data_IF_222237492914
#
_entry.id   IF_222237492914
#
_cell.length_a   1.000
_cell.length_b   1.000
_cell.length_c   1.000
_cell.angle_alpha   90.00
_cell.angle_beta   90.00
_cell.angle_gamma   90.00
#
_symmetry.space_group_name_H-M   'P 1'
#
loop_
_entity.id
_entity.type
_entity.pdbx_description
1 polymer ?
#
# COMPACT_ATOMS: atom_id res chain seq x y z
N UNK A 1 9.90 -5.83 -0.35
CA UNK A 1 9.39 -5.02 -0.54
C UNK A 1 8.76 -4.96 -1.89
N UNK A 2 7.24 -4.51 -1.90
CA UNK A 2 6.93 -4.13 -2.90
C UNK A 2 5.88 -3.51 -2.77
N UNK A 3 5.63 -2.93 -4.07
CA UNK A 3 5.09 -1.41 -4.41
C UNK A 3 3.74 -1.60 -4.99
N UNK A 4 3.27 -0.56 -5.16
CA UNK A 4 1.94 -0.37 -5.58
C UNK A 4 1.01 0.47 -7.02
N UNK A 5 0.33 1.02 -6.89
CA UNK A 5 -0.12 1.60 -7.92
C UNK A 5 -0.50 3.15 -7.88
N UNK A 6 -0.04 4.02 -8.31
CA UNK A 6 0.69 4.32 -9.89
C UNK A 6 2.21 4.07 -9.37
N UNK A 7 2.80 3.95 -8.56
CA UNK A 7 4.24 3.98 -8.56
C UNK A 7 5.16 2.30 -8.94
N UNK A 8 6.18 2.49 -8.32
CA UNK A 8 7.05 1.41 -9.04
C UNK A 8 8.35 0.88 -8.19
N UNK A 9 8.77 0.01 -8.52
CA UNK A 9 10.04 -0.17 -7.61
C UNK A 9 10.77 0.76 -7.37
N UNK A 10 10.62 1.72 -7.95
CA UNK A 10 11.40 3.33 -7.92
C UNK A 10 11.15 4.14 -6.67
N UNK A 11 10.25 3.65 -6.20
CA UNK A 11 9.39 4.38 -4.91
C UNK A 11 10.67 3.91 -3.49
N UNK A 12 11.40 2.78 -4.29
CA UNK A 12 12.42 2.23 -2.78
C UNK A 12 13.47 2.72 -3.14
N UNK A 13 13.99 3.50 -4.21
CA UNK A 13 15.12 4.06 -4.39
C UNK A 13 16.34 4.47 -3.03
N UNK A 14 15.70 5.62 -2.55
CA UNK A 14 15.90 6.34 -1.50
C UNK A 14 16.13 5.38 -0.39
N UNK A 15 14.79 4.20 0.28
CA UNK A 15 15.12 3.71 1.45
C UNK A 15 16.08 2.59 1.39
N UNK A 16 16.89 1.84 -0.07
CA UNK A 16 17.60 0.80 -0.06
C UNK A 16 18.52 1.12 0.52
N UNK A 17 19.54 2.36 0.30
CA UNK A 17 21.00 2.35 1.29
C UNK A 17 20.60 2.32 2.95
N UNK A 18 19.18 3.35 3.12
CA UNK A 18 19.87 3.45 4.43
C UNK A 18 19.20 1.76 4.91
N UNK A 19 18.54 0.78 4.24
CA UNK A 19 18.76 -0.89 4.69
C UNK A 19 19.72 -1.37 4.44
N UNK A 20 20.48 -1.59 4.02
CA UNK A 20 21.17 -1.88 3.42
C UNK A 20 22.56 -1.86 3.62
N UNK A 21 22.76 -0.29 4.10
CA UNK A 21 24.18 -0.04 4.53
C UNK A 21 24.24 -0.87 5.72
N UNK A 22 23.70 -1.22 6.58
CA UNK A 22 23.71 -1.43 7.95
C UNK A 22 23.30 -0.48 9.13
N UNK A 23 22.61 -0.68 9.90
CA UNK A 23 22.46 -0.21 10.62
C UNK A 23 21.97 -0.98 11.82
N UNK A 24 22.87 -0.43 13.83
CA UNK A 24 22.39 -1.05 14.68
C UNK A 24 22.45 -2.35 14.66
N UNK A 25 23.42 -2.96 13.93
CA UNK A 25 23.59 -4.62 13.54
C UNK A 25 22.95 -5.21 12.80
N UNK A 26 21.40 -4.44 12.29
CA UNK A 26 20.89 -5.28 11.27
C UNK A 26 21.11 -4.62 9.89
N UNK A 27 21.27 -5.30 9.07
CA UNK A 27 21.32 -5.21 7.31
C UNK A 27 20.21 -5.95 6.70
N UNK A 28 19.86 -5.44 5.61
CA UNK A 28 18.91 -6.25 5.06
C UNK A 28 19.52 -6.40 3.45
N UNK A 29 18.93 -7.43 2.89
CA UNK A 29 19.02 -7.95 1.31
C UNK A 29 17.50 -7.54 1.42
N UNK A 30 17.54 -6.64 0.50
CA UNK A 30 15.79 -6.11 -0.21
C UNK A 30 15.92 -6.72 -1.38
N UNK A 31 14.83 -7.43 -1.67
CA UNK A 31 14.42 -7.58 -3.25
C UNK A 31 12.64 -7.18 -3.26
N UNK A 32 13.17 -6.63 -4.42
CA UNK A 32 11.93 -5.47 -4.73
C UNK A 32 11.37 -5.09 -6.30
N UNK A 33 10.45 -6.84 -6.48
CA UNK A 33 9.39 -6.98 -7.70
C UNK A 33 9.24 -6.13 -8.35
N UNK A 34 8.94 -6.16 -9.65
CA UNK A 34 7.81 -5.51 -10.36
C UNK A 34 6.55 -6.36 -9.91
N UNK A 35 5.48 -5.62 -10.03
CA UNK A 35 4.17 -6.65 -10.17
C UNK A 35 4.33 -7.07 -11.53
N UNK A 36 3.25 -8.27 -12.12
CA UNK A 36 3.45 -8.95 -13.52
C UNK A 36 2.18 -7.64 -14.06
N UNK A 37 2.39 -7.18 -14.77
CA UNK A 37 1.95 -5.98 -15.90
C UNK A 37 2.43 -5.00 -15.61
N UNK A 38 3.72 -4.76 -14.45
CA UNK A 38 3.73 -3.72 -13.70
C UNK A 38 5.32 -2.93 -14.53
N UNK A 39 5.92 -2.04 -15.08
CA UNK A 39 6.94 -2.06 -15.31
C UNK A 39 7.99 -2.82 -15.91
N UNK A 40 9.22 -3.42 -15.68
CA UNK A 40 9.94 -4.47 -16.61
C UNK A 40 9.21 -5.78 -16.29
N UNK A 41 8.27 -6.54 -15.16
CA UNK A 41 7.61 -7.58 -15.47
C UNK A 41 6.49 -7.42 -16.59
N UNK A 42 7.04 -9.00 -17.06
CA UNK A 42 5.83 -9.03 -18.10
C UNK A 42 4.38 -9.44 -17.78
N UNK A 43 3.64 -9.01 -18.60
CA UNK A 43 1.89 -8.56 -18.11
C UNK A 43 1.44 -10.29 -18.54
N UNK A 44 0.39 -10.47 -17.48
CA UNK A 44 -0.39 -11.74 -17.81
C UNK A 44 -0.79 -12.27 -18.82
N UNK A 45 -0.79 -13.42 -19.74
CA UNK A 45 -1.42 -13.46 -20.63
C UNK A 45 -2.73 -13.66 -20.54
N UNK A 46 -3.15 -14.41 -19.66
CA UNK A 46 -4.42 -15.06 -19.53
C UNK A 46 -5.31 -13.59 -18.09
N UNK A 47 -6.85 -14.03 -17.74
CA UNK A 47 -7.79 -13.43 -17.08
C UNK A 47 -7.28 -14.44 -15.52
N UNK A 48 -7.74 -13.89 -14.49
CA UNK A 48 -7.28 -14.06 -13.25
C UNK A 48 -6.10 -13.81 -12.43
N UNK A 49 -5.45 -13.08 -12.95
CA UNK A 49 -4.41 -12.88 -12.49
C UNK A 49 -4.31 -11.63 -10.93
N UNK A 50 -5.00 -12.10 -9.98
CA UNK A 50 -5.44 -11.16 -8.89
C UNK A 50 -4.11 -10.91 -8.00
N UNK A 51 -4.17 -10.22 -6.93
CA UNK A 51 -2.97 -10.31 -5.43
C UNK A 51 -2.91 -11.88 -5.48
N UNK A 52 -3.65 -12.49 -5.21
CA UNK A 52 -3.13 -14.19 -4.47
C UNK A 52 -2.85 -15.03 -5.71
N UNK A 53 -2.90 -14.25 -7.11
CA UNK A 53 -1.84 -15.12 -7.74
C UNK A 53 -0.47 -14.60 -7.96
N UNK A 54 -0.72 -12.83 -7.79
CA UNK A 54 0.72 -12.28 -7.38
C UNK A 54 1.37 -12.63 -6.45
N UNK A 55 0.75 -12.97 -5.27
CA UNK A 55 1.76 -13.86 -3.96
C UNK A 55 2.25 -15.11 -4.22
N UNK A 56 1.32 -15.64 -4.92
CA UNK A 56 2.13 -17.12 -5.54
C UNK A 56 3.39 -16.87 -6.41
N UNK A 57 3.54 -16.06 -7.24
CA UNK A 57 4.58 -15.63 -7.90
C UNK A 57 5.87 -15.22 -7.33
N UNK A 58 5.38 -13.93 -5.74
CA UNK A 58 6.57 -13.80 -5.35
C UNK A 58 6.79 -14.14 -4.19
N UNK A 59 6.08 -15.14 -4.00
CA UNK A 59 6.27 -16.44 -2.51
C UNK A 59 7.30 -17.65 -3.56
N UNK A 60 7.19 -18.01 -5.01
CA UNK A 60 8.20 -18.39 -5.91
C UNK A 60 9.22 -18.03 -6.07
N UNK A 61 9.43 -16.44 -6.37
CA UNK A 61 10.42 -16.03 -6.42
C UNK A 61 10.94 -16.30 -5.51
N UNK A 62 11.07 -15.99 -4.17
CA UNK A 62 11.53 -15.96 -3.26
C UNK A 62 12.17 -17.57 -3.00
N UNK A 63 11.43 -18.77 -2.99
CA UNK A 63 12.25 -20.16 -3.11
C UNK A 63 12.89 -20.02 -4.23
N UNK A 64 12.94 -19.33 -5.39
CA UNK A 64 14.17 -19.65 -6.40
C UNK A 64 14.95 -18.90 -5.99
N UNK A 65 15.18 -17.87 -5.20
CA UNK A 65 16.50 -17.13 -4.88
C UNK A 65 16.98 -18.00 -3.58
N UNK A 66 16.30 -18.67 -3.17
CA UNK A 66 16.91 -19.51 -1.90
C UNK A 66 16.39 -18.54 -0.69
N UNK A 67 15.59 -18.41 -0.83
CA UNK A 67 15.26 -17.73 0.55
C UNK A 67 14.20 -18.60 1.11
N UNK A 68 14.47 -18.93 2.53
CA UNK A 68 13.80 -20.04 3.66
C UNK A 68 12.37 -19.18 4.23
N UNK A 69 12.97 -18.10 5.00
CA UNK A 69 12.75 -17.61 5.80
C UNK A 69 12.42 -15.69 5.54
N UNK A 70 11.85 -15.43 5.28
CA UNK A 70 11.95 -13.47 5.00
C UNK A 70 10.89 -12.73 5.68
N UNK A 71 11.16 -11.56 5.70
CA UNK A 71 10.47 -10.46 6.49
C UNK A 71 9.55 -9.74 5.19
N UNK A 72 8.48 -9.36 5.25
CA UNK A 72 7.78 -8.58 4.01
C UNK A 72 7.46 -7.23 4.48
N UNK A 73 7.49 -6.80 3.47
CA UNK A 73 7.17 -5.69 3.57
C UNK A 73 6.47 -4.67 2.08
N UNK A 74 5.17 -3.93 2.34
CA UNK A 74 4.49 -3.27 1.37
C UNK A 74 3.28 -2.11 2.06
N UNK A 75 3.14 -1.46 0.60
CA UNK A 75 1.91 -0.50 1.05
C UNK A 75 0.89 -0.74 -0.50
N UNK A 76 -0.26 0.10 -0.49
CA UNK A 76 -1.21 -0.47 -1.64
C UNK A 76 -1.42 -1.39 -1.56
N UNK A 77 -0.96 -2.20 -3.23
CA UNK A 77 -1.15 -3.41 -3.52
C UNK A 77 -0.32 -4.14 -2.86
N UNK A 78 0.87 -3.83 -2.95
CA UNK A 78 2.30 -4.36 -2.27
C UNK A 78 1.68 -4.88 -0.69
N UNK A 79 0.58 -4.46 -0.07
CA UNK A 79 0.40 -4.63 1.15
C UNK A 79 -0.34 -5.84 1.19
N UNK A 80 -1.54 -5.78 0.41
CA UNK A 80 -2.53 -6.82 -0.16
C UNK A 80 -1.44 -8.04 -0.75
N UNK A 81 -0.78 -7.82 -1.03
CA UNK A 81 0.19 -9.42 -1.74
C UNK A 81 0.81 -9.52 -0.69
N UNK A 82 1.67 -8.68 0.47
CA UNK A 82 2.43 -9.43 1.31
C UNK A 82 1.42 -10.38 2.56
N UNK A 83 0.39 -9.59 2.12
CA UNK A 83 -0.47 -9.90 3.21
C UNK A 83 -1.04 -11.37 3.05
N UNK A 84 -1.03 -11.50 1.45
CA UNK A 84 -2.01 -12.71 0.91
C UNK A 84 -0.49 -13.71 1.25
N UNK A 85 0.82 -13.55 1.23
CA UNK A 85 1.87 -14.28 1.26
C UNK A 85 1.83 -15.01 2.75
N UNK A 86 1.88 -14.09 3.85
CA UNK A 86 1.86 -14.30 4.80
C UNK A 86 0.68 -15.13 5.38
N UNK A 87 -0.37 -14.99 4.76
CA UNK A 87 -1.64 -16.11 4.98
C UNK A 87 -1.18 -17.49 4.48
N UNK A 88 -0.98 -17.38 3.23
CA UNK A 88 -0.82 -19.15 2.21
C UNK A 88 1.00 -19.41 3.15
N UNK A 89 1.76 -18.79 3.46
CA UNK A 89 2.91 -19.54 3.93
C UNK A 89 3.76 -19.15 5.36
N UNK A 90 2.40 -19.05 6.31
CA UNK A 90 3.16 -18.21 7.67
C UNK A 90 4.36 -18.78 8.44
N UNK A 91 4.79 -19.86 7.71
CA UNK A 91 5.72 -20.69 8.01
C UNK A 91 7.17 -20.12 7.28
N UNK A 92 7.09 -19.59 6.39
CA UNK A 92 8.34 -18.77 5.46
C UNK A 92 8.11 -17.47 5.68
N UNK A 93 7.21 -16.95 7.02
CA UNK A 93 7.36 -15.56 7.01
C UNK A 93 7.57 -15.20 8.20
N UNK A 94 8.53 -14.59 8.81
CA UNK A 94 9.09 -14.31 10.00
C UNK A 94 8.65 -12.86 10.56
N UNK A 95 7.89 -12.18 9.67
CA UNK A 95 7.44 -10.69 9.61
C UNK A 95 6.91 -10.32 8.70
N UNK A 96 5.72 -9.02 9.27
CA UNK A 96 4.62 -8.60 8.06
C UNK A 96 4.85 -7.28 8.50
N UNK A 97 5.68 -6.27 8.06
CA UNK A 97 5.66 -4.83 7.98
C UNK A 97 4.73 -4.24 6.92
N UNK A 98 3.50 -3.41 7.43
CA UNK A 98 2.70 -2.87 6.34
C UNK A 98 2.68 -0.87 6.83
N UNK A 99 2.23 -0.69 5.50
CA UNK A 99 2.11 1.15 5.75
C UNK A 99 0.69 1.15 5.03
N UNK A 100 -0.10 0.40 4.39
CA UNK A 100 -1.16 0.68 4.10
C UNK A 100 -1.90 -0.50 4.53
N UNK A 101 -2.91 -0.72 5.13
CA UNK A 101 -3.53 -1.54 5.90
C UNK A 101 -5.50 -1.34 5.82
N UNK A 102 -5.99 -1.50 4.53
CA UNK A 102 -6.90 -0.90 5.06
C UNK A 102 -7.78 -2.08 5.53
N UNK A 103 -9.13 -1.45 6.42
CA UNK A 103 -10.15 -2.63 6.96
C UNK A 103 -11.55 -2.46 6.47
N UNK A 104 -11.72 -3.69 5.50
CA UNK A 104 -12.67 -3.75 4.27
C UNK A 104 -13.46 -4.95 5.11
N UNK A 105 -13.74 -5.00 6.37
CA UNK A 105 -14.91 -5.78 7.14
C UNK A 105 -15.79 -5.06 7.96
N UNK A 106 -16.84 -4.51 7.74
CA UNK A 106 -17.91 -3.86 8.65
C UNK A 106 -18.62 -4.82 9.38
N UNK A 107 -18.11 -5.23 10.88
CA UNK A 107 -18.73 -5.83 11.74
C UNK A 107 -19.88 -4.36 12.81
N UNK A 108 -20.21 -5.26 14.01
CA UNK A 108 -21.04 -4.32 15.09
C UNK A 108 -19.45 -3.59 15.54
N UNK A 109 -19.03 -4.31 15.75
CA UNK A 109 -17.76 -3.46 16.70
C UNK A 109 -17.38 -2.38 16.12
N UNK A 110 -17.15 -2.24 14.66
CA UNK A 110 -16.55 -0.95 13.67
C UNK A 110 -18.05 -0.04 13.79
N UNK A 111 -19.53 -0.39 13.84
CA UNK A 111 -20.57 -0.03 14.37
C UNK A 111 -20.53 1.14 15.15
N UNK A 112 -20.14 0.30 16.41
CA UNK A 112 -20.33 0.74 17.59
C UNK A 112 -19.55 1.74 17.69
N UNK A 113 -17.79 1.47 17.36
CA UNK A 113 -17.07 2.49 17.03
C UNK A 113 -17.43 4.13 16.79
N UNK A 114 -18.31 3.80 15.29
CA UNK A 114 -18.37 5.11 14.62
C UNK A 114 -19.43 5.81 15.51
N UNK A 115 -19.97 4.96 16.10
CA UNK A 115 -21.45 5.81 17.37
C UNK A 115 -20.77 6.75 18.27
N UNK A 116 -20.12 6.24 18.77
CA UNK A 116 -19.45 6.70 19.89
C UNK A 116 -17.69 6.88 20.55
N UNK A 117 -16.78 6.82 18.87
CA UNK A 117 -15.64 7.04 19.14
C UNK A 117 -15.80 8.63 18.81
N UNK A 118 -16.32 9.45 18.34
CA UNK A 118 -16.47 10.69 18.36
C UNK A 118 -16.49 11.25 19.48
N UNK A 119 -17.54 10.91 20.72
CA UNK A 119 -17.84 11.24 22.25
C UNK A 119 -16.71 10.62 22.92
N UNK A 120 -17.11 9.15 23.33
CA UNK A 120 -16.08 8.57 24.51
C UNK A 120 -15.21 7.78 23.48
N UNK A 121 -14.22 7.89 23.22
CA UNK A 121 -13.00 7.34 22.05
C UNK A 121 -12.64 5.93 22.99
N UNK A 122 -12.19 6.35 24.35
CA UNK A 122 -11.88 5.30 25.14
C UNK A 122 -12.56 3.87 25.40
N UNK A 123 -13.84 4.05 24.80
CA UNK A 123 -14.68 2.89 25.19
C UNK A 123 -15.08 1.55 24.18
N UNK A 124 -14.58 2.26 23.11
CA UNK A 124 -13.99 1.73 21.90
C UNK A 124 -13.08 1.35 21.12
N UNK A 125 -11.73 1.81 22.21
CA UNK A 125 -10.38 1.24 21.51
C UNK A 125 -9.89 2.83 21.06
N UNK A 126 -10.48 3.68 20.81
CA UNK A 126 -9.58 4.18 20.24
C UNK A 126 -8.36 5.70 20.59
N UNK A 127 -7.43 5.91 20.53
CA UNK A 127 -6.59 6.97 20.50
C UNK A 127 -6.95 8.57 20.07
N UNK A 128 -6.59 9.60 20.68
CA UNK A 128 -6.87 10.94 20.24
C UNK A 128 -7.06 11.03 18.78
N UNK A 129 -5.68 10.40 18.50
CA UNK A 129 -5.15 10.71 16.93
C UNK A 129 -6.19 9.59 16.18
N UNK A 130 -6.62 8.82 16.78
CA UNK A 130 -7.33 7.76 15.88
C UNK A 130 -8.67 8.50 15.27
N UNK A 131 -9.51 9.15 16.69
CA UNK A 131 -10.66 10.82 16.64
C UNK A 131 -9.77 11.31 15.21
N UNK A 132 -9.32 12.21 15.89
CA UNK A 132 -8.29 13.31 14.76
C UNK A 132 -8.27 12.77 13.38
N UNK A 133 -8.16 11.70 12.92
CA UNK A 133 -7.91 11.02 11.88
C UNK A 133 -9.33 10.47 11.15
N UNK A 134 -9.73 9.95 11.68
CA UNK A 134 -11.47 9.39 11.30
C UNK A 134 -12.47 10.55 11.60
N UNK A 135 -12.92 11.44 12.16
CA UNK A 135 -13.80 12.02 12.88
C UNK A 135 -13.88 13.66 11.71
N UNK A 136 -14.67 14.43 11.73
CA UNK A 136 -16.17 13.85 10.97
C UNK A 136 -15.97 12.57 10.40
N UNK A 137 -16.51 11.43 9.99
CA UNK A 137 -16.29 10.19 9.80
C UNK A 137 -17.07 10.50 8.01
N UNK A 138 -18.71 10.57 8.42
CA UNK A 138 -18.97 11.02 6.68
C UNK A 138 -18.25 12.02 5.82
N UNK A 139 -17.80 13.15 6.02
CA UNK A 139 -16.64 14.06 5.42
C UNK A 139 -15.55 13.14 5.18
N UNK A 140 -14.74 12.71 5.52
CA UNK A 140 -12.99 12.17 5.41
C UNK A 140 -13.38 10.95 5.02
N UNK A 141 -14.06 9.97 5.05
CA UNK A 141 -14.05 8.14 4.78
C UNK A 141 -15.26 8.57 3.79
N UNK A 142 -16.57 9.02 3.56
CA UNK A 142 -17.34 8.69 2.75
C UNK A 142 -17.21 9.36 1.49
N UNK A 143 -17.20 11.12 1.81
CA UNK A 143 -17.20 11.96 0.87
C UNK A 143 -16.06 12.42 -0.11
N UNK A 144 -14.91 12.20 0.89
CA UNK A 144 -13.60 12.14 0.38
C UNK A 144 -13.61 11.04 -0.80
N UNK A 145 -13.89 9.66 -0.11
CA UNK A 145 -13.71 8.38 -0.93
C UNK A 145 -14.48 8.60 -1.94
N UNK A 146 -15.60 8.77 -2.25
CA UNK A 146 -16.24 9.09 -3.26
C UNK A 146 -15.78 10.26 -4.15
N UNK A 147 -15.18 10.83 -3.84
CA UNK A 147 -14.34 11.94 -4.39
C UNK A 147 -12.99 11.31 -4.95
N UNK A 148 -12.18 10.73 -4.39
CA UNK A 148 -11.19 10.07 -4.82
C UNK A 148 -11.40 8.52 -5.32
N UNK A 149 -12.34 7.81 -5.80
CA UNK A 149 -11.78 6.66 -5.84
C UNK A 149 -12.69 6.46 -7.58
N UNK A 150 -12.67 7.55 -8.21
CA UNK A 150 -13.06 7.60 -9.90
C UNK A 150 -12.22 6.72 -11.09
N UNK A 151 -10.76 6.73 -10.63
CA UNK A 151 -9.56 5.62 -10.97
C UNK A 151 -10.02 4.59 -10.70
N UNK A 152 -9.95 4.28 -9.92
CA UNK A 152 -10.45 2.69 -9.39
C UNK A 152 -11.65 1.70 -9.97
N UNK A 153 -12.82 3.31 -9.92
CA UNK A 153 -14.19 2.43 -10.59
C UNK A 153 -13.52 2.34 -12.30
N UNK A 154 -12.87 3.07 -13.20
CA UNK A 154 -12.22 3.16 -14.29
C UNK A 154 -11.34 1.86 -14.46
N UNK A 155 -10.74 1.76 -13.59
CA UNK A 155 -9.91 0.51 -13.66
C UNK A 155 -10.19 -0.55 -13.48
N UNK A 156 -11.34 -0.69 -12.38
CA UNK A 156 -12.20 -1.96 -12.45
C UNK A 156 -12.76 -2.34 -13.43
N UNK A 157 -13.28 -1.51 -14.14
CA UNK A 157 -14.06 -1.67 -15.03
C UNK A 157 -14.01 -2.19 -17.03
N UNK A 158 -12.93 -0.80 -17.07
CA UNK A 158 -12.94 -0.65 -18.36
C UNK A 158 -11.05 -0.19 -18.42
N UNK A 159 -10.03 -1.05 -18.22
CA UNK A 159 -8.81 -1.01 -17.79
C UNK A 159 -8.32 -0.67 -19.38
N UNK A 160 -8.30 -1.45 -20.55
CA UNK A 160 -8.04 -1.40 -21.87
C UNK A 160 -8.59 -0.86 -22.42
N UNK A 161 -9.76 0.64 -22.38
CA UNK A 161 -10.66 2.01 -22.61
C UNK A 161 -9.42 2.80 -21.67
N UNK A 162 -9.53 2.92 -20.84
CA UNK A 162 -8.95 4.39 -20.14
C UNK A 162 -7.76 4.19 -20.37
N UNK A 163 -6.63 3.11 -20.13
CA UNK A 163 -5.21 2.61 -20.43
C UNK A 163 -4.47 2.57 -21.81
N UNK A 164 -5.64 2.87 -23.15
CA UNK A 164 -5.11 3.05 -24.35
C UNK A 164 -4.61 4.60 -24.17
N UNK A 165 -5.24 5.21 -24.18
CA UNK A 165 -5.44 6.83 -24.56
C UNK A 165 -3.89 7.08 -23.53
N UNK A 166 -3.48 6.80 -22.07
CA UNK A 166 -2.69 7.03 -21.50
C UNK A 166 -1.60 6.39 -22.16
N UNK A 167 -1.63 5.25 -22.72
CA UNK A 167 0.08 4.54 -23.57
C UNK A 167 0.34 5.25 -24.34
N UNK A 168 -0.82 5.94 -25.12
CA UNK A 168 -0.25 7.13 -26.96
C UNK A 168 -0.27 8.43 -26.37
N UNK A 169 -0.81 8.98 -25.04
CA UNK A 169 -0.27 10.38 -24.59
C UNK A 169 0.40 10.44 -23.66
N UNK A 170 1.79 11.01 -23.45
CA UNK A 170 2.56 10.86 -22.15
C UNK A 170 2.53 12.12 -21.95
N UNK A 171 1.23 13.33 -22.11
CA UNK A 171 0.94 13.87 -21.28
C UNK A 171 -0.30 13.90 -20.48
N UNK A 172 -1.16 13.15 -21.12
CA UNK A 172 -2.25 12.06 -20.57
C UNK A 172 -1.77 11.36 -19.39
N UNK A 173 -0.59 10.41 -19.44
CA UNK A 173 0.30 9.39 -18.77
C UNK A 173 0.54 10.34 -17.30
N UNK A 174 1.45 11.59 -17.85
CA UNK A 174 1.77 12.35 -16.65
C UNK A 174 0.75 12.30 -15.67
N UNK A 175 -0.35 13.22 -16.73
CA UNK A 175 -1.24 14.20 -15.24
C UNK A 175 -1.80 13.23 -14.99
N UNK A 176 -2.53 12.06 -15.35
CA UNK A 176 -3.04 10.84 -14.59
C UNK A 176 -2.21 9.99 -13.56
N UNK A 177 -0.78 9.67 -13.53
CA UNK A 177 -0.48 9.50 -12.39
C UNK A 177 0.32 10.61 -11.23
N UNK A 178 0.36 11.83 -11.89
CA UNK A 178 0.97 12.73 -10.78
C UNK A 178 0.01 13.46 -9.76
N UNK A 179 -1.32 13.44 -10.72
CA UNK A 179 -2.42 13.76 -9.49
C UNK A 179 -2.15 12.34 -8.24
N UNK A 180 -1.87 11.54 -8.67
CA UNK A 180 -2.19 10.69 -7.57
C UNK A 180 -0.56 11.51 -6.42
N UNK A 181 0.28 11.56 -6.84
CA UNK A 181 1.77 11.95 -6.26
C UNK A 181 0.84 13.60 -6.00
N UNK A 182 -0.05 14.37 -5.90
CA UNK A 182 -0.56 15.39 -5.62
C UNK A 182 -1.12 15.02 -3.90
N UNK A 183 -2.29 14.53 -4.79
CA UNK A 183 -3.62 14.23 -3.51
C UNK A 183 -3.20 12.90 -2.63
N UNK A 184 -2.83 12.00 -2.82
CA UNK A 184 -2.04 10.90 -1.79
C UNK A 184 -0.98 10.96 -1.07
N UNK A 185 -0.31 12.04 -1.42
CA UNK A 185 0.87 12.83 0.12
C UNK A 185 0.27 13.89 0.81
N UNK A 186 -0.81 14.98 -0.27
CA UNK A 186 -1.45 15.95 1.22
C UNK A 186 -2.75 16.32 0.23
N UNK A 187 -3.75 15.58 1.32
CA UNK A 187 -5.04 16.13 0.37
C UNK A 187 -5.60 17.26 0.32
N UNK A 188 -4.95 18.17 1.16
CA UNK A 188 -4.53 20.04 0.61
C UNK A 188 -3.62 20.38 -0.94
N UNK A 189 -2.85 19.52 -1.25
CA UNK A 189 -2.61 20.10 -2.73
C UNK A 189 -3.22 19.69 -3.64
N UNK A 190 -4.50 19.84 -3.70
CA UNK A 190 -5.28 19.49 -4.57
C UNK A 190 -5.67 21.35 -4.81
N UNK A 191 -5.75 21.63 -3.81
CA UNK A 191 -6.40 23.28 -3.97
C UNK A 191 -5.01 24.15 -4.42
N UNK A 192 -3.79 23.92 -4.49
CA UNK A 192 -2.87 24.41 -4.89
C UNK A 192 -3.06 24.55 -6.24
N UNK A 193 -2.38 25.60 -7.03
CA UNK A 193 -2.38 25.64 -8.51
C UNK A 193 -0.80 24.67 -8.66
N UNK A 194 -0.08 24.57 -8.20
CA UNK A 194 1.18 23.32 -8.65
C UNK A 194 0.75 22.14 -8.17
N UNK A 195 -0.30 22.11 -7.63
CA UNK A 195 -0.94 20.61 -7.27
C UNK A 195 0.28 19.88 -5.90
N UNK A 196 1.35 21.19 -5.56
CA UNK A 196 2.29 20.74 -4.28
C UNK A 196 2.89 19.63 -4.84
N UNK A 197 2.98 19.35 -5.79
CA UNK A 197 3.98 17.97 -6.92
C UNK A 197 5.53 17.88 -6.27
N UNK A 198 5.80 18.98 -6.44
CA UNK A 198 7.83 19.16 -5.94
C UNK A 198 8.21 19.80 -4.58
N UNK A 199 6.64 19.50 -3.23
CA UNK A 199 6.64 19.70 -1.92
C UNK A 199 7.35 18.66 -1.04
N UNK A 200 7.74 17.58 -1.40
CA UNK A 200 8.46 16.33 -1.24
C UNK A 200 9.18 15.33 -2.45
N UNK A 201 9.13 15.55 -3.49
CA UNK A 201 9.19 14.49 -4.51
C UNK A 201 10.41 16.23 -5.39
N UNK A 202 11.63 15.44 -5.92
CA UNK A 202 12.17 16.36 -7.01
C UNK A 202 11.50 16.25 -8.64
N UNK A 203 10.98 16.53 -9.65
CA UNK A 203 10.33 16.59 -10.71
C UNK A 203 11.19 15.33 -11.28
N UNK A 204 12.89 15.20 -11.10
CA UNK A 204 13.23 13.79 -11.90
C UNK A 204 12.75 12.64 -11.08
N UNK A 205 12.40 13.07 -10.20
CA UNK A 205 11.89 11.45 -9.07
C UNK A 205 10.22 10.87 -9.68
N UNK A 206 9.84 11.98 -9.54
CA UNK A 206 8.43 12.07 -10.45
C UNK A 206 8.27 11.24 -11.60
N UNK A 207 8.79 12.26 -12.79
CA UNK A 207 9.03 11.79 -14.13
C UNK A 207 10.19 10.38 -14.37
N UNK A 208 10.99 10.20 -13.29
CA UNK A 208 10.98 9.18 -13.72
C UNK A 208 10.25 7.77 -13.08
N UNK A 209 9.64 7.77 -12.22
CA UNK A 209 8.14 6.96 -11.82
C UNK A 209 7.50 6.76 -13.37
N UNK A 210 7.07 8.04 -13.66
CA UNK A 210 6.25 7.92 -14.74
C UNK A 210 7.21 7.14 -16.36
N UNK A 211 8.08 7.55 -16.41
CA UNK A 211 9.07 6.95 -17.82
C UNK A 211 8.94 5.60 -17.83
N UNK A 212 8.89 5.04 -16.21
CA UNK A 212 8.76 3.60 -15.99
C UNK A 212 7.43 3.10 -16.52
N UNK A 213 6.53 3.95 -16.53
CA UNK A 213 5.32 3.68 -17.14
C UNK A 213 5.07 3.61 -18.86
N UNK A 214 5.85 5.00 -18.99
CA UNK A 214 5.87 5.37 -20.51
C UNK A 214 6.74 4.44 -21.40
N UNK A 215 7.80 3.84 -21.19
CA UNK A 215 8.64 3.05 -21.95
C UNK A 215 8.17 1.62 -22.18
N UNK A 216 7.64 1.54 -21.04
CA UNK A 216 7.03 -0.03 -20.90
C UNK A 216 5.68 -0.40 -21.34
N UNK A 217 5.36 0.77 -21.50
CA UNK A 217 3.81 0.88 -21.91
C UNK A 217 2.96 0.17 -21.28
N UNK A 218 2.96 -0.16 -19.88
CA UNK A 218 2.77 -0.85 -19.00
C UNK A 218 1.59 -0.06 -18.37
N UNK A 219 0.89 0.48 -18.60
CA UNK A 219 -0.39 1.29 -18.13
C UNK A 219 -1.19 0.22 -18.00
N UNK A 220 -2.15 0.19 -19.35
CA UNK A 220 -3.12 -0.50 -19.27
C UNK A 220 -2.58 -1.86 -18.57
N UNK A 221 -1.64 -2.75 -18.71
CA UNK A 221 -1.65 -4.12 -17.71
C UNK A 221 -1.70 -3.54 -16.09
N UNK A 222 -1.15 -2.37 -15.72
CA UNK A 222 -0.97 -2.43 -14.97
C UNK A 222 -2.58 -2.08 -13.96
N UNK A 223 -3.42 -1.09 -14.91
CA UNK A 223 -4.53 -0.88 -14.95
C UNK A 223 -5.92 -2.25 -14.54
N UNK A 224 -5.42 -3.68 -15.65
CA UNK A 224 -6.11 -4.48 -15.81
C UNK A 224 -6.00 -5.18 -14.32
N UNK A 225 -5.02 -5.26 -13.52
CA UNK A 225 -4.97 -5.94 -11.72
C UNK A 225 -6.00 -5.72 -11.10
N UNK A 226 -6.79 -3.93 -11.00
CA UNK A 226 -7.70 -3.58 -10.54
C UNK A 226 -9.24 -4.53 -10.82
N UNK A 227 -9.19 -4.38 -12.13
CA UNK A 227 -10.35 -5.62 -12.56
C UNK A 227 -10.23 -6.86 -12.44
N UNK A 228 -9.20 -7.90 -12.28
CA UNK A 228 -8.84 -8.79 -11.93
C UNK A 228 -9.12 -8.68 -10.16
N UNK A 229 -9.02 -7.87 -9.49
CA UNK A 229 -8.70 -7.92 -7.99
C UNK A 229 -10.56 -7.28 -7.16
N UNK A 230 -11.22 -6.57 -7.86
CA UNK A 230 -12.55 -6.27 -7.95
C UNK A 230 -13.49 -6.73 -8.71
N UNK A 231 -13.26 -7.46 -9.82
CA UNK A 231 -14.45 -7.72 -10.67
C UNK A 231 -15.99 -9.17 -9.89
N UNK A 232 -15.36 -9.19 -8.42
CA UNK A 232 -16.08 -9.79 -8.24
C UNK A 232 -16.88 -9.67 -6.39
N UNK A 233 -17.44 -10.29 -6.04
CA UNK A 233 -17.64 -10.32 -4.46
C UNK A 233 -16.49 -10.38 -3.40
N UNK A 234 -16.25 -9.29 -3.21
CA UNK A 234 -14.22 -9.27 -2.17
C UNK A 234 -14.93 -10.06 -1.00
N UNK A 235 -16.09 -10.60 -0.08
CA UNK A 235 -16.01 -11.09 1.13
C UNK A 235 -16.18 -12.81 0.47
N UNK A 236 -16.37 -13.12 -0.81
CA UNK A 236 -15.96 -14.42 -0.75
C UNK A 236 -14.60 -14.52 -1.26
N UNK A 237 -13.49 -13.28 -1.45
CA UNK A 237 -12.13 -13.73 -2.01
C UNK A 237 -11.83 -14.50 -0.60
N UNK A 238 -10.72 -15.83 -1.13
CA UNK A 238 -10.21 -16.42 0.03
C UNK A 238 -9.75 -15.76 1.30
N UNK A 239 -8.63 -15.00 1.39
CA UNK A 239 -7.64 -14.00 1.64
C UNK A 239 -8.64 -12.58 2.80
N UNK A 240 -10.00 -12.55 2.37
CA UNK A 240 -10.99 -12.26 2.80
C UNK A 240 -11.07 -12.98 4.41
N UNK A 241 -11.36 -13.99 4.32
CA UNK A 241 -12.00 -14.92 5.28
C UNK A 241 -10.79 -15.47 6.37
N UNK A 242 -9.38 -14.86 5.29
CA UNK A 242 -8.04 -15.95 6.88
C UNK A 242 -7.84 -14.65 7.63
N UNK A 243 -7.38 -14.93 8.99
CA UNK A 243 -6.49 -13.88 9.58
C UNK A 243 -5.01 -13.92 9.28
N UNK A 244 -3.62 -12.87 9.39
CA UNK A 244 -2.74 -13.20 9.77
C UNK A 244 -2.07 -13.62 11.12
N UNK A 245 -1.54 -14.34 11.22
CA UNK A 245 -1.12 -14.89 12.53
C UNK A 245 0.59 -14.41 12.49
N UNK A 246 1.06 -14.24 11.44
CA UNK A 246 2.72 -14.09 11.62
C UNK A 246 3.02 -12.63 12.84
N UNK A 247 4.04 -12.49 13.39
CA UNK A 247 4.49 -11.37 13.66
C UNK A 247 4.11 -9.55 12.34
N UNK A 248 3.03 -8.98 13.26
CA UNK A 248 2.88 -7.64 12.08
C UNK A 248 3.14 -6.25 12.74
N UNK A 249 3.76 -5.41 11.83
CA UNK A 249 4.02 -4.24 12.26
C UNK A 249 3.15 -3.20 11.50
N UNK A 250 2.79 -1.87 11.82
CA UNK A 250 1.32 -1.64 11.17
C UNK A 250 1.96 0.28 11.35
N UNK A 251 2.32 0.89 10.42
CA UNK A 251 2.83 2.45 10.56
C UNK A 251 1.64 3.05 9.54
N UNK A 252 1.32 3.77 10.48
CA UNK A 252 -0.05 4.78 10.64
C UNK A 252 0.19 5.99 9.83
N UNK A 253 0.77 6.20 8.70
CA UNK A 253 1.16 7.37 8.14
C UNK A 253 -0.20 8.76 8.32
N UNK A 254 0.48 9.78 8.27
CA UNK A 254 -1.27 10.29 8.78
C UNK A 254 -2.18 11.33 7.90
N UNK A 255 -1.29 11.20 7.18
CA UNK A 255 -1.96 11.85 4.89
C UNK A 255 -2.19 10.11 4.34
N UNK A 256 -1.96 8.96 4.63
CA UNK A 256 -2.68 7.88 4.03
C UNK A 256 -4.08 8.13 3.47
N UNK A 257 -4.98 7.80 2.53
CA UNK A 257 -5.97 7.46 1.93
C UNK A 257 -6.83 7.07 3.20
N UNK A 258 -6.62 6.05 3.86
CA UNK A 258 -7.52 5.55 5.34
C UNK A 258 -6.79 5.06 6.03
N UNK A 259 -7.42 6.12 7.07
CA UNK A 259 -6.47 5.51 8.55
C UNK A 259 -7.39 4.38 9.54
N UNK A 260 -6.94 3.17 9.46
CA UNK A 260 -7.10 1.62 10.32
C UNK A 260 -6.64 2.10 11.88
N UNK A 261 -7.63 2.68 12.82
CA UNK A 261 -6.94 1.98 14.31
C UNK A 261 -6.60 0.66 14.74
N UNK A 262 -5.95 0.29 15.16
CA UNK A 262 -5.74 -1.09 15.65
C UNK A 262 -6.76 -1.65 16.07
N UNK A 263 -7.25 -1.17 16.75
CA UNK A 263 -9.06 -2.22 17.11
C UNK A 263 -9.60 -2.90 16.13
N UNK A 264 -9.19 -1.62 14.75
CA UNK A 264 -10.21 -2.62 13.47
C UNK A 264 -9.46 -3.14 12.79
N UNK A 265 -7.74 -2.89 13.19
CA UNK A 265 -7.10 -4.07 11.98
C UNK A 265 -6.72 -5.42 13.11
N UNK A 266 -6.90 -5.56 14.06
CA UNK A 266 -6.43 -6.78 15.36
C UNK A 266 -7.50 -7.49 14.80
N UNK A 267 -8.55 -7.62 14.15
CA UNK A 267 -9.57 -9.13 13.72
C UNK A 267 -9.07 -9.41 12.42
N UNK A 268 -8.28 -9.07 11.78
CA UNK A 268 -7.58 -9.37 10.71
C UNK A 268 -6.40 -9.95 10.77
N UNK A 269 -4.88 -8.93 11.52
CA UNK A 269 -4.17 -9.38 12.01
C UNK A 269 -3.77 -9.63 13.32
N UNK A 270 -3.81 -10.81 13.35
CA UNK A 270 -3.96 -11.64 15.11
C UNK A 270 -2.50 -11.05 15.80
N UNK A 271 -1.40 -11.16 15.29
CA UNK A 271 -0.18 -10.76 15.86
C UNK A 271 0.43 -9.56 15.68
N UNK A 272 -0.20 -8.41 16.11
CA UNK A 272 0.18 -7.33 16.12
C UNK A 272 1.58 -6.86 17.48
N UNK A 273 2.86 -6.59 16.82
CA UNK A 273 3.90 -6.50 17.79
C UNK A 273 4.38 -5.27 17.55
N UNK A 274 3.97 -4.27 16.70
CA UNK A 274 3.98 -2.91 16.81
C UNK A 274 2.89 -1.85 16.05
N UNK A 275 2.44 -0.81 16.42
CA UNK A 275 1.37 0.04 16.33
C UNK A 275 2.16 1.07 16.16
N UNK A 276 2.74 2.01 15.06
CA UNK A 276 3.17 3.52 14.85
C UNK A 276 2.41 4.19 14.43
N UNK A 277 1.98 5.52 14.87
CA UNK A 277 2.41 6.63 14.49
C UNK A 277 2.92 7.69 13.79
N UNK A 278 3.01 7.44 12.87
CA UNK A 278 4.06 8.57 11.83
C UNK A 278 3.91 10.04 12.20
N UNK A 279 4.74 10.78 12.33
CA UNK A 279 5.19 11.85 12.31
C UNK A 279 4.15 12.77 10.98
N UNK A 280 4.79 11.94 9.75
CA UNK A 280 4.69 12.87 8.77
C UNK A 280 4.50 11.40 7.68
N UNK A 281 3.75 12.37 6.37
CA UNK A 281 4.05 11.22 5.48
C UNK A 281 2.43 11.35 4.87
N UNK A 282 2.42 10.78 3.60
CA UNK A 282 1.27 10.24 3.31
C UNK A 282 1.23 8.54 2.61
N UNK A 283 0.42 8.50 1.51
CA UNK A 283 0.40 7.30 0.87
C UNK A 283 1.82 6.52 0.28
N UNK A 284 2.74 7.48 -0.34
CA UNK A 284 4.30 6.99 -0.81
C UNK A 284 5.02 6.56 0.27
N UNK A 285 4.92 6.10 1.44
CA UNK A 285 5.72 6.29 2.51
C UNK A 285 7.28 5.93 2.24
N UNK A 286 7.90 5.05 1.46
CA UNK A 286 9.22 4.97 1.28
C UNK A 286 9.40 5.92 -0.04
N UNK A 287 9.03 6.44 -0.30
CA UNK A 287 9.50 7.42 -1.38
C UNK A 287 9.51 9.28 -0.76
N UNK A 288 8.55 9.31 0.05
CA UNK A 288 8.23 10.46 0.40
C UNK A 288 8.96 10.86 1.81
N UNK A 289 9.05 9.55 2.34
CA UNK A 289 9.64 9.58 4.11
C UNK A 289 10.74 8.47 4.17
N UNK A 290 11.96 8.06 3.67
CA UNK A 290 12.42 7.25 3.57
C UNK A 290 13.22 6.61 4.67
N UNK A 291 13.64 8.13 5.62
CA UNK A 291 14.24 7.78 6.77
C UNK A 291 13.43 7.29 7.71
N UNK A 292 12.06 7.75 7.93
CA UNK A 292 10.89 7.26 8.62
C UNK A 292 10.45 5.31 8.54
N UNK A 293 10.21 5.13 7.49
CA UNK A 293 10.03 3.97 7.06
C UNK A 293 10.97 3.16 7.24
N UNK A 294 12.50 3.50 7.15
CA UNK A 294 13.50 2.36 7.31
C UNK A 294 13.37 2.15 8.94
N UNK A 295 13.28 3.77 9.73
CA UNK A 295 13.50 3.35 10.92
C UNK A 295 12.57 2.24 11.89
N UNK A 296 11.46 2.44 11.21
CA UNK A 296 10.28 1.72 11.84
C UNK A 296 10.10 0.46 11.37
N UNK A 297 10.77 0.11 10.42
CA UNK A 297 11.07 -1.53 9.57
C UNK A 297 12.01 -1.85 10.50
N UNK A 298 13.39 -1.43 10.89
CA UNK A 298 14.16 -1.78 12.09
C UNK A 298 13.38 -1.75 13.30
N UNK A 299 12.85 -1.07 13.89
CA UNK A 299 12.65 -1.45 15.50
C UNK A 299 11.67 -2.62 14.83
N UNK A 300 10.46 -2.39 13.89
CA UNK A 300 9.80 -3.69 13.96
C UNK A 300 10.70 -5.41 14.10
N UNK A 301 11.96 -5.49 13.09
CA UNK A 301 12.61 -6.25 13.03
C UNK A 301 13.12 -6.63 14.33
N UNK A 302 13.43 -5.71 14.92
CA UNK A 302 14.39 -5.61 16.43
C UNK A 302 13.29 -6.31 17.39
N UNK A 303 12.22 -6.23 17.59
CA UNK A 303 11.49 -6.42 18.29
C UNK A 303 10.93 -8.31 18.09
N UNK A 304 10.67 -8.21 16.72
CA UNK A 304 10.61 -9.96 16.22
C UNK A 304 11.36 -10.59 16.38
N UNK A 305 12.67 -10.31 16.57
CA UNK A 305 13.99 -11.23 17.01
C UNK A 305 14.70 -11.49 17.85
N UNK A 306 13.89 -10.57 19.05
CA UNK A 306 14.14 -10.87 20.63
C UNK A 306 12.80 -12.12 20.99
#
# INVERSE_FOLDING_TARGET
MVHGWPGSFFEFYKILPLLTEGRDGLVFEVICPSIPGYGFSEAPHKTGFDSIAAARIFYKLMQRLGFKEFYMQGGDWGGLITTNIAQMRPENVKGLHLNFFPVTKHNLQMLVSLLLGAYVPFLVGFTREDVKRIFPYFKKNVYEMLRESGYMHIQATKPDTAGCGLNDSPVGLAAYILEKFSTWTDKQFRDLEDGGLERKFSLDDLLTNVMIYWVTGSMVSSMRFYKENLNGNPEKRPDAKIGVRVPTGLAAFPNELLHAPLVWAQPRYKNVISYSYMLRGGHFAAFEEPELLAEDIRQFVKKVEK
#
